data_IF_085181198557
#
_entry.id   IF_085181198557
#
_cell.length_a   1.000
_cell.length_b   1.000
_cell.length_c   1.000
_cell.angle_alpha   90.00
_cell.angle_beta   90.00
_cell.angle_gamma   90.00
#
_symmetry.space_group_name_H-M   'P 1'
#
loop_
_entity.id
_entity.type
_entity.pdbx_description
1 polymer ?
#
# COMPACT_ATOMS: atom_id res chain seq x y z
N UNK A 1 -7.82 11.61 9.81
CA UNK A 1 -8.44 10.59 9.32
C UNK A 1 -8.54 10.26 7.86
N UNK A 2 -7.99 8.98 7.70
CA UNK A 2 -7.94 8.38 6.40
C UNK A 2 -9.39 8.92 5.35
N UNK A 3 -9.21 10.20 5.18
CA UNK A 3 -10.57 10.53 3.85
C UNK A 3 -10.38 10.39 2.94
N UNK A 4 -9.47 9.41 2.06
CA UNK A 4 -9.98 8.70 0.89
C UNK A 4 -9.86 7.20 0.62
N UNK A 5 -10.12 6.66 1.32
CA UNK A 5 -10.05 5.43 1.57
C UNK A 5 -11.43 4.72 2.48
N UNK A 6 -12.43 4.62 1.35
CA UNK A 6 -13.55 4.14 1.31
C UNK A 6 -13.62 2.38 1.64
N UNK A 7 -12.19 1.57 1.41
CA UNK A 7 -12.46 0.32 1.39
C UNK A 7 -11.90 -0.04 2.87
N UNK A 8 -12.57 -0.65 3.60
CA UNK A 8 -12.27 -1.34 5.12
C UNK A 8 -10.35 -1.85 5.03
N UNK A 9 -10.14 -2.43 4.10
CA UNK A 9 -9.13 -2.87 3.90
C UNK A 9 -7.93 -2.08 3.93
N UNK A 10 -7.92 -0.75 3.13
CA UNK A 10 -7.20 0.23 2.68
C UNK A 10 -7.61 0.95 3.93
N UNK A 11 -8.40 1.21 4.97
CA UNK A 11 -8.44 1.85 6.10
C UNK A 11 -7.27 0.95 6.97
N UNK A 12 -7.36 -0.12 7.44
CA UNK A 12 -6.25 -0.70 7.90
C UNK A 12 -5.25 -1.09 7.38
N UNK A 13 -4.95 -1.09 6.67
CA UNK A 13 -3.64 -1.05 5.64
C UNK A 13 -3.07 0.46 6.28
N UNK A 14 -3.57 1.32 5.79
CA UNK A 14 -3.08 3.32 6.92
C UNK A 14 -3.01 3.25 8.02
N UNK A 15 -4.25 2.31 8.94
CA UNK A 15 -3.49 2.70 10.04
C UNK A 15 -2.09 2.06 10.75
N UNK A 16 -2.15 0.51 9.79
CA UNK A 16 -1.00 -0.22 10.54
C UNK A 16 0.34 0.18 9.32
N UNK A 17 0.34 1.28 8.67
CA UNK A 17 1.28 1.68 7.96
C UNK A 17 2.34 2.89 8.36
N UNK A 18 3.55 3.40 8.44
CA UNK A 18 4.65 4.00 8.88
C UNK A 18 4.58 5.04 7.73
N UNK A 19 5.85 5.88 7.91
CA UNK A 19 5.43 6.95 7.09
C UNK A 19 5.40 6.76 5.44
N UNK A 20 6.24 5.53 5.34
CA UNK A 20 6.46 5.49 3.48
C UNK A 20 5.29 4.60 3.35
N UNK A 21 4.76 4.18 3.99
CA UNK A 21 3.63 3.58 3.33
C UNK A 21 2.38 4.13 2.80
N UNK A 22 2.15 5.01 4.25
CA UNK A 22 0.92 5.92 3.98
C UNK A 22 1.52 6.97 2.73
N UNK A 23 2.70 7.53 2.33
CA UNK A 23 3.01 8.15 1.42
C UNK A 23 2.74 7.44 -0.26
N UNK A 24 3.38 6.28 -0.34
CA UNK A 24 2.58 5.49 -1.45
C UNK A 24 1.18 5.32 -1.27
N UNK A 25 0.31 5.31 -0.67
CA UNK A 25 -1.02 4.83 -0.39
C UNK A 25 -1.82 6.63 -1.10
N UNK A 26 -1.03 7.09 -0.70
CA UNK A 26 -1.52 8.83 -1.00
C UNK A 26 -1.46 9.16 -2.25
N UNK A 27 -0.35 8.61 -2.61
CA UNK A 27 0.41 9.80 -3.90
C UNK A 27 0.67 8.15 -5.39
N UNK A 28 0.59 7.17 -4.51
CA UNK A 28 0.71 5.87 -5.84
C UNK A 28 -0.28 5.34 -6.31
N UNK A 29 -0.09 4.27 -7.51
CA UNK A 29 -0.71 3.37 -8.01
C UNK A 29 -1.31 2.08 -7.37
N UNK A 30 -2.28 1.97 -6.77
CA UNK A 30 -3.04 0.60 -6.27
C UNK A 30 -3.50 -0.65 -7.48
N UNK A 31 -2.64 -1.60 -7.39
CA UNK A 31 -2.95 -2.86 -8.31
C UNK A 31 -2.84 -3.76 -7.20
N UNK A 32 -3.77 -5.17 -7.14
CA UNK A 32 -4.00 -6.46 -6.48
C UNK A 32 -3.34 -7.65 -7.45
N UNK A 33 -2.26 -8.00 -6.69
CA UNK A 33 -1.55 -8.81 -6.94
C UNK A 33 -1.81 -10.30 -6.03
N UNK A 34 -1.53 -11.68 -6.45
CA UNK A 34 -1.73 -12.39 -5.54
C UNK A 34 -0.39 -13.31 -5.95
N UNK A 35 0.13 -13.59 -4.01
CA UNK A 35 1.71 -13.93 -3.74
C UNK A 35 1.29 -14.50 -2.75
N UNK A 36 2.00 -16.31 -3.13
CA UNK A 36 1.73 -17.54 -2.20
C UNK A 36 0.28 -17.64 -2.44
N UNK A 37 -0.62 -17.35 -3.16
CA UNK A 37 -2.05 -17.73 -2.77
C UNK A 37 -2.78 -16.44 -1.66
N UNK A 38 -2.09 -15.57 -1.53
CA UNK A 38 -2.51 -14.37 -0.75
C UNK A 38 -2.86 -13.18 -1.71
N UNK A 39 -4.02 -12.58 -1.51
CA UNK A 39 -4.40 -11.19 -2.14
C UNK A 39 -3.73 -10.04 -1.61
N UNK A 40 -2.32 -9.71 -2.23
CA UNK A 40 -1.81 -8.34 -1.61
C UNK A 40 -2.29 -7.01 -2.58
N UNK A 41 -2.57 -5.65 -1.72
CA UNK A 41 -2.20 -4.61 -2.55
C UNK A 41 -0.90 -4.11 -2.86
N UNK A 42 -0.15 -3.91 -4.28
CA UNK A 42 1.25 -3.49 -4.45
C UNK A 42 0.70 -1.66 -4.76
N UNK A 43 1.35 -1.17 -4.14
CA UNK A 43 1.37 0.46 -4.43
C UNK A 43 2.81 0.93 -5.07
N UNK A 44 2.71 1.38 -6.21
CA UNK A 44 3.48 2.06 -7.07
C UNK A 44 3.45 2.92 -8.11
N UNK A 45 4.57 4.26 -7.95
CA UNK A 45 4.33 5.32 -8.44
C UNK A 45 5.14 5.86 -9.72
N UNK A 46 5.50 6.54 -10.13
CA UNK A 46 6.28 6.85 -11.69
C UNK A 46 7.73 6.82 -11.05
N UNK A 47 8.51 6.28 -11.51
CA UNK A 47 10.17 6.59 -11.47
C UNK A 47 11.00 8.19 -11.27
N UNK A 48 9.98 8.79 -11.67
CA UNK A 48 10.12 10.04 -12.05
C UNK A 48 10.15 11.21 -10.44
N UNK A 49 9.52 10.72 -9.63
CA UNK A 49 9.14 10.99 -8.45
C UNK A 49 10.22 10.87 -7.64
N UNK A 50 10.99 12.05 -6.88
CA UNK A 50 11.99 12.04 -6.30
C UNK A 50 11.79 11.32 -4.92
N UNK A 51 10.59 10.56 -4.33
CA UNK A 51 10.88 10.18 -3.09
C UNK A 51 10.53 8.01 -3.84
N UNK A 52 11.50 7.54 -3.85
CA UNK A 52 11.43 6.51 -4.41
C UNK A 52 11.10 4.92 -3.40
N UNK A 53 11.56 5.27 -1.69
CA UNK A 53 11.30 4.29 -0.53
C UNK A 53 10.49 3.33 -0.64
N UNK A 54 9.33 3.84 -0.97
CA UNK A 54 7.94 3.31 -0.93
C UNK A 54 7.44 2.55 -2.25
N UNK A 55 8.30 2.62 -3.32
CA UNK A 55 7.76 2.31 -4.51
C UNK A 55 7.85 0.66 -4.69
N UNK A 56 6.45 0.11 -5.18
CA UNK A 56 6.30 -1.27 -4.97
C UNK A 56 5.99 -1.74 -3.69
N UNK A 57 6.01 -1.00 -2.33
CA UNK A 57 5.79 -1.48 -1.52
C UNK A 57 3.94 -2.62 -1.58
N UNK A 58 4.11 -3.73 -0.26
CA UNK A 58 3.05 -4.37 -0.45
C UNK A 58 2.47 -4.65 0.75
N UNK A 59 0.96 -4.64 0.64
CA UNK A 59 0.05 -4.69 1.79
C UNK A 59 -0.60 -6.20 1.61
N UNK A 60 -0.27 -7.03 2.29
CA UNK A 60 -1.17 -8.69 2.59
C UNK A 60 -2.52 -8.06 3.32
N UNK A 61 -3.53 -8.60 2.38
CA UNK A 61 -4.62 -8.32 3.06
C UNK A 61 -5.47 -9.34 3.61
N UNK A 62 -4.98 -10.23 4.19
CA UNK A 62 -4.59 -12.03 4.78
C UNK A 62 -4.35 -12.22 5.98
N UNK A 63 -2.78 -11.26 5.75
CA UNK A 63 -1.79 -11.46 7.04
C UNK A 63 -1.88 -9.60 7.52
N UNK A 64 -2.55 -9.18 6.88
CA UNK A 64 -3.05 -7.49 7.64
C UNK A 64 -1.92 -6.85 7.98
N UNK A 65 -0.54 -6.88 7.03
CA UNK A 65 0.93 -6.42 7.37
C UNK A 65 1.09 -5.59 5.94
N UNK A 66 1.99 -5.20 6.22
CA UNK A 66 3.03 -4.50 5.57
C UNK A 66 3.92 -5.60 5.19
N UNK A 67 4.52 -6.15 3.81
CA UNK A 67 5.49 -6.88 3.21
C UNK A 67 6.86 -6.10 3.55
N UNK A 68 7.97 -6.11 3.97
CA UNK A 68 9.11 -5.65 4.12
C UNK A 68 9.70 -5.44 2.50
#
# INVERSE_FOLDING_TARGET
MAKRFRNPEMVEAYNVAGFRERYVMENGNKSTVYLNGHKCCKFTYSKDVDYQDANGALYDTVEKRWRA
#
